data_IF_305484137491
#
_entry.id   IF_305484137491
#
_cell.length_a   1.000
_cell.length_b   1.000
_cell.length_c   1.000
_cell.angle_alpha   90.00
_cell.angle_beta   90.00
_cell.angle_gamma   90.00
#
_symmetry.space_group_name_H-M   'P 1'
#
loop_
_entity.id
_entity.type
_entity.pdbx_description
1 polymer ?
#
# COMPACT_ATOMS: atom_id res chain seq x y z
N UNK A 1 20.16 18.55 -25.78
CA UNK A 1 20.17 17.09 -25.02
C UNK A 1 20.17 16.98 -23.60
N UNK A 2 21.23 17.34 -23.00
CA UNK A 2 21.64 17.36 -21.45
C UNK A 2 20.68 18.63 -20.73
N UNK A 3 20.80 19.81 -21.68
CA UNK A 3 19.54 20.88 -21.12
C UNK A 3 18.21 20.30 -20.86
N UNK A 4 18.20 19.70 -22.06
CA UNK A 4 16.39 19.25 -22.33
C UNK A 4 15.93 18.17 -21.05
N UNK A 5 17.04 17.31 -20.56
CA UNK A 5 17.13 16.01 -19.72
C UNK A 5 16.47 17.20 -18.41
N UNK A 6 17.78 17.85 -18.25
CA UNK A 6 17.59 18.57 -16.76
C UNK A 6 16.29 19.48 -16.86
N UNK A 7 15.99 20.26 -17.60
CA UNK A 7 14.55 20.96 -17.75
C UNK A 7 13.61 20.10 -17.15
N UNK A 8 13.96 18.50 -17.68
CA UNK A 8 12.47 18.06 -18.02
C UNK A 8 12.32 17.55 -16.54
N UNK A 9 13.65 16.96 -16.00
CA UNK A 9 14.00 16.37 -14.49
C UNK A 9 13.47 17.43 -13.37
N UNK A 10 13.81 18.69 -13.60
CA UNK A 10 13.33 19.92 -13.04
C UNK A 10 11.90 20.03 -12.79
N UNK A 11 11.04 19.96 -14.07
CA UNK A 11 9.88 20.15 -14.11
C UNK A 11 8.89 19.16 -13.42
N UNK A 12 9.55 17.70 -13.75
CA UNK A 12 8.80 16.42 -12.98
C UNK A 12 9.09 16.77 -11.53
N UNK A 13 10.10 17.33 -11.14
CA UNK A 13 10.25 17.49 -9.77
C UNK A 13 9.40 18.51 -8.59
N UNK A 14 9.37 19.94 -9.88
CA UNK A 14 8.74 20.56 -9.02
C UNK A 14 7.14 20.25 -9.17
N UNK A 15 6.31 19.40 -10.32
CA UNK A 15 4.97 18.91 -9.91
C UNK A 15 4.96 18.11 -8.89
N UNK A 16 6.00 17.01 -8.61
CA UNK A 16 5.78 16.03 -7.96
C UNK A 16 5.92 16.61 -6.16
N UNK A 17 6.59 18.00 -6.08
CA UNK A 17 6.72 18.74 -4.80
C UNK A 17 5.34 19.18 -4.53
N UNK A 18 5.02 19.84 -5.86
CA UNK A 18 3.28 20.86 -6.13
C UNK A 18 1.98 19.45 -5.68
N UNK A 19 2.41 18.46 -5.77
CA UNK A 19 1.70 17.40 -5.43
C UNK A 19 2.02 17.14 -4.11
N UNK A 20 2.62 16.54 -3.63
CA UNK A 20 3.37 16.32 -2.56
C UNK A 20 2.71 17.21 -1.00
N UNK A 21 2.98 18.83 -1.68
CA UNK A 21 2.37 19.89 -0.40
C UNK A 21 0.81 19.75 -0.33
N UNK A 22 0.24 19.59 -1.85
CA UNK A 22 -1.00 19.74 -2.10
C UNK A 22 -1.90 18.98 -1.10
N UNK A 23 -0.99 17.10 -0.99
CA UNK A 23 -1.32 15.67 -0.68
C UNK A 23 -1.42 16.35 0.97
N UNK A 24 -0.58 17.03 1.54
CA UNK A 24 0.13 16.78 2.59
C UNK A 24 -1.00 18.09 3.43
N UNK A 25 -1.33 19.33 2.60
CA UNK A 25 -2.42 20.44 2.93
C UNK A 25 -3.34 20.01 2.68
N UNK A 26 -4.20 19.69 2.26
CA UNK A 26 -5.08 19.02 1.69
C UNK A 26 -6.21 17.94 1.71
N UNK A 27 -5.49 16.96 1.05
CA UNK A 27 -5.44 15.63 0.99
C UNK A 27 -5.63 14.96 2.20
N UNK A 28 -4.56 14.78 2.98
CA UNK A 28 -4.59 14.55 4.43
C UNK A 28 -5.71 14.71 5.61
N UNK A 29 -5.77 16.32 5.65
CA UNK A 29 -7.22 16.74 6.81
C UNK A 29 -8.75 16.07 6.32
N UNK A 30 -8.58 16.22 4.90
CA UNK A 30 -10.27 15.75 4.44
C UNK A 30 -10.09 14.34 4.67
N UNK A 31 -9.33 13.23 4.66
CA UNK A 31 -9.15 12.24 4.42
C UNK A 31 -8.94 12.28 6.11
N UNK A 32 -8.91 12.55 7.19
CA UNK A 32 -8.99 12.34 8.76
C UNK A 32 -10.77 12.96 8.68
N UNK A 33 -11.14 14.35 8.00
CA UNK A 33 -12.01 14.33 8.93
C UNK A 33 -13.25 13.36 7.88
N UNK A 34 -13.03 12.51 6.71
CA UNK A 34 -14.10 11.90 6.04
C UNK A 34 -13.72 10.58 6.88
N UNK A 35 -13.00 10.04 7.55
CA UNK A 35 -12.71 8.96 8.42
C UNK A 35 -13.58 9.25 9.60
N UNK A 36 -13.18 10.64 10.18
CA UNK A 36 -14.47 10.73 11.60
C UNK A 36 -15.70 10.64 11.19
N UNK A 37 -16.01 11.51 10.22
CA UNK A 37 -17.45 11.19 9.80
C UNK A 37 -17.95 9.83 9.62
N UNK A 38 -17.46 8.90 9.28
CA UNK A 38 -17.41 7.46 8.35
C UNK A 38 -16.97 6.68 9.99
N UNK A 39 -17.16 7.13 11.10
CA UNK A 39 -16.78 6.45 12.40
C UNK A 39 -15.10 5.07 11.68
N UNK A 40 -14.45 5.87 11.10
CA UNK A 40 -13.47 4.87 10.44
C UNK A 40 -12.12 5.28 11.18
N UNK A 41 -11.21 4.17 11.47
CA UNK A 41 -9.73 4.35 12.47
C UNK A 41 -9.06 4.99 11.07
N UNK A 42 -7.81 6.19 10.97
CA UNK A 42 -7.19 6.42 10.02
C UNK A 42 -6.50 5.76 9.53
N UNK A 43 -5.86 4.82 9.93
CA UNK A 43 -5.81 3.32 9.23
C UNK A 43 -6.40 2.27 8.55
N UNK A 44 -7.66 2.22 8.19
CA UNK A 44 -8.82 1.91 7.53
C UNK A 44 -8.91 2.88 6.88
N UNK A 45 -9.20 4.43 6.71
CA UNK A 45 -9.04 5.11 5.74
C UNK A 45 -8.49 5.13 4.87
N UNK A 46 -6.87 4.90 5.06
CA UNK A 46 -5.88 4.57 4.46
C UNK A 46 -5.99 3.29 3.59
N UNK A 47 -6.48 2.57 3.49
CA UNK A 47 -6.74 1.12 3.69
C UNK A 47 -7.60 1.24 2.07
N UNK A 48 -8.90 1.99 2.41
CA UNK A 48 -10.17 1.80 1.87
C UNK A 48 -10.21 3.33 0.74
N UNK A 49 -10.15 4.81 1.38
CA UNK A 49 -10.55 6.16 0.72
C UNK A 49 -9.25 6.22 0.08
N UNK A 50 -8.21 6.19 0.60
CA UNK A 50 -6.67 6.30 -0.44
C UNK A 50 -6.64 5.41 -0.94
N UNK A 51 -6.52 4.02 -1.32
CA UNK A 51 -6.75 2.88 -2.25
C UNK A 51 -7.90 3.03 -2.93
N UNK A 52 -9.01 3.81 -2.90
CA UNK A 52 -10.15 3.62 -3.44
C UNK A 52 -9.76 4.82 -4.30
N UNK A 53 -9.28 6.14 -3.94
CA UNK A 53 -9.31 7.03 -4.79
C UNK A 53 -8.20 6.82 -6.27
N UNK A 54 -6.81 6.16 -5.52
CA UNK A 54 -5.95 6.07 -6.43
C UNK A 54 -6.56 5.32 -7.49
N UNK A 55 -6.64 3.53 -6.86
CA UNK A 55 -6.83 2.97 -7.78
C UNK A 55 -8.36 3.04 -8.97
N UNK A 56 -9.16 3.90 -8.37
CA UNK A 56 -9.99 4.49 -9.47
C UNK A 56 -9.88 5.16 -10.79
N UNK A 57 -8.85 6.18 -9.98
CA UNK A 57 -8.25 6.65 -11.28
C UNK A 57 -7.39 5.94 -12.35
N UNK A 58 -6.60 5.10 -12.15
CA UNK A 58 -6.30 3.90 -12.79
C UNK A 58 -7.26 3.28 -13.72
N UNK A 59 -8.15 2.94 -12.87
CA UNK A 59 -9.03 1.49 -13.73
C UNK A 59 -10.45 2.85 -14.87
N UNK A 60 -10.30 3.98 -14.92
CA UNK A 60 -10.59 4.76 -15.59
C UNK A 60 -9.29 4.99 -16.80
N UNK A 61 -8.87 5.29 -16.94
CA UNK A 61 -7.45 5.55 -17.23
C UNK A 61 -7.42 4.20 -18.29
N UNK A 62 -7.43 3.22 -17.17
CA UNK A 62 -7.68 1.95 -18.54
C UNK A 62 -8.67 1.49 -19.51
N UNK A 63 -9.80 1.56 -18.70
CA UNK A 63 -10.80 1.27 -19.70
C UNK A 63 -10.77 2.88 -20.51
N UNK A 64 -10.58 3.61 -20.73
CA UNK A 64 -10.27 5.02 -21.88
C UNK A 64 -9.52 4.68 -22.89
N UNK A 65 -7.95 3.58 -22.70
CA UNK A 65 -6.92 3.30 -23.06
C UNK A 65 -7.64 2.00 -24.03
N UNK A 66 -8.49 0.80 -23.34
CA UNK A 66 -8.77 -0.13 -24.19
C UNK A 66 -10.21 0.12 -24.78
N UNK A 67 -10.74 0.85 -24.71
CA UNK A 67 -11.99 2.01 -26.08
C UNK A 67 -11.28 2.49 -26.97
N UNK A 68 -10.00 2.69 -26.57
CA UNK A 68 -9.24 3.45 -27.58
C UNK A 68 -8.34 2.48 -28.42
N UNK A 69 -8.53 1.31 -28.23
CA UNK A 69 -7.68 -0.08 -29.06
C UNK A 69 -5.91 0.09 -28.52
N UNK A 70 -6.21 0.88 -27.40
CA UNK A 70 -4.81 0.59 -26.75
C UNK A 70 -4.47 -0.16 -25.39
N UNK A 71 -5.19 -1.17 -25.73
CA UNK A 71 -5.31 -2.05 -24.33
C UNK A 71 -4.04 -2.79 -23.44
N UNK A 72 -2.87 -3.08 -24.87
CA UNK A 72 -1.18 -3.25 -24.18
C UNK A 72 -0.84 -1.77 -23.30
N UNK A 73 -0.81 -0.59 -24.11
CA UNK A 73 -0.55 0.35 -23.21
C UNK A 73 -1.41 0.75 -21.84
N UNK A 74 -2.31 0.38 -21.79
CA UNK A 74 -2.95 -0.03 -20.57
C UNK A 74 -2.65 -0.92 -19.85
N UNK A 75 -2.33 -2.07 -19.90
CA UNK A 75 -1.43 -3.04 -18.75
C UNK A 75 -0.19 -2.70 -19.10
N UNK A 76 0.62 -2.34 -20.02
CA UNK A 76 2.07 -2.01 -19.45
C UNK A 76 1.47 -0.37 -18.37
N UNK A 77 1.15 0.40 -18.59
CA UNK A 77 0.85 1.32 -17.79
C UNK A 77 0.42 1.08 -16.09
N UNK A 78 -0.74 0.00 -15.92
CA UNK A 78 -0.93 -0.46 -15.00
C UNK A 78 0.48 -1.33 -14.04
N UNK A 79 0.60 -1.96 -14.77
CA UNK A 79 2.04 -3.27 -14.46
C UNK A 79 2.87 -2.54 -14.03
N UNK A 80 3.70 -1.21 -14.76
CA UNK A 80 4.48 -0.11 -14.56
C UNK A 80 4.59 0.67 -12.93
N UNK A 81 3.18 1.28 -12.92
CA UNK A 81 3.01 2.02 -12.25
C UNK A 81 2.52 0.76 -10.51
N UNK A 82 2.44 0.32 -10.87
CA UNK A 82 2.51 -1.29 -9.02
C UNK A 82 3.83 -1.36 -8.94
N UNK A 83 4.45 -1.47 -9.99
CA UNK A 83 5.88 -2.30 -10.05
C UNK A 83 6.99 -1.12 -9.52
N UNK A 84 6.46 0.50 -9.70
CA UNK A 84 7.01 1.23 -9.21
C UNK A 84 6.83 1.91 -7.65
N UNK A 85 5.27 1.28 -7.36
CA UNK A 85 5.08 1.48 -5.98
C UNK A 85 5.94 0.82 -5.11
N UNK A 86 6.03 -0.61 -5.24
CA UNK A 86 5.96 -1.93 -5.00
C UNK A 86 7.51 -1.65 -4.67
N UNK A 87 8.26 -1.42 -6.06
CA UNK A 87 9.80 -1.58 -5.52
C UNK A 87 10.34 -0.27 -5.09
N UNK A 88 9.83 0.92 -5.67
CA UNK A 88 10.51 2.34 -5.52
C UNK A 88 10.21 2.86 -4.12
N UNK A 89 8.77 3.06 -4.03
CA UNK A 89 8.32 3.67 -2.53
C UNK A 89 8.73 3.25 -1.89
N UNK A 90 8.01 1.59 -2.03
CA UNK A 90 8.34 0.83 0.02
C UNK A 90 9.46 0.72 -0.23
N UNK A 91 10.68 0.70 -1.20
CA UNK A 91 12.10 0.65 -0.79
C UNK A 91 12.36 2.05 -0.18
N UNK A 92 11.92 2.98 -0.27
CA UNK A 92 12.30 3.89 -0.14
C UNK A 92 11.96 4.18 1.30
N UNK A 93 10.71 4.19 1.73
CA UNK A 93 9.96 4.21 3.06
C UNK A 93 10.44 3.04 3.73
N UNK A 94 11.05 2.22 3.34
CA UNK A 94 12.15 0.77 4.02
C UNK A 94 13.72 1.58 4.18
N UNK A 95 14.05 2.24 3.56
CA UNK A 95 15.39 3.17 4.49
C UNK A 95 15.02 4.50 5.29
N UNK A 96 14.29 4.78 5.30
CA UNK A 96 14.03 6.16 5.71
C UNK A 96 13.13 6.16 7.06
N UNK A 97 12.03 5.32 7.25
CA UNK A 97 11.87 4.56 8.40
C UNK A 97 12.93 4.34 9.60
N UNK A 98 12.69 5.13 10.55
CA UNK A 98 13.75 5.03 11.37
C UNK A 98 13.28 4.60 12.46
N UNK A 99 13.49 3.24 13.21
CA UNK A 99 12.83 2.51 14.20
C UNK A 99 12.36 3.71 15.31
N UNK A 100 11.50 4.21 16.03
CA UNK A 100 10.90 4.87 16.78
C UNK A 100 11.84 4.76 17.95
N UNK A 101 12.29 5.64 18.29
CA UNK A 101 13.31 5.88 19.91
C UNK A 101 12.49 4.60 21.04
N UNK A 102 13.45 4.38 21.82
CA UNK A 102 12.41 3.14 22.69
C UNK A 102 12.10 4.20 23.51
N UNK A 103 10.69 4.20 24.26
CA UNK A 103 10.43 4.79 25.23
C UNK A 103 11.65 4.73 26.48
N UNK A 104 11.93 5.97 26.79
CA UNK A 104 13.06 6.62 27.73
C UNK A 104 12.01 6.91 28.79
N UNK A 105 11.96 5.70 29.97
CA UNK A 105 11.06 5.64 31.09
C UNK A 105 10.89 7.14 31.91
N UNK A 106 11.96 7.99 31.60
CA UNK A 106 11.43 9.26 32.57
C UNK A 106 10.87 10.08 31.91
N UNK A 107 10.10 10.46 30.85
CA UNK A 107 9.29 11.29 30.19
C UNK A 107 8.03 10.41 29.71
N UNK A 108 6.90 10.82 30.64
CA UNK A 108 5.71 9.72 30.20
C UNK A 108 4.54 10.67 29.19
N UNK A 109 5.41 11.19 28.14
CA UNK A 109 4.62 12.01 27.02
C UNK A 109 5.17 10.26 25.74
N UNK A 110 4.39 9.54 25.81
CA UNK A 110 4.27 8.48 24.68
C UNK A 110 4.20 9.27 23.33
N UNK A 111 4.87 9.28 22.22
CA UNK A 111 5.11 10.02 21.13
C UNK A 111 3.90 9.31 20.08
N UNK A 112 3.57 10.29 20.32
CA UNK A 112 1.81 10.03 19.32
C UNK A 112 1.82 9.31 17.92
N UNK A 113 3.43 9.83 17.22
CA UNK A 113 3.58 9.03 16.24
C UNK A 113 4.45 7.86 16.24
N UNK A 114 3.69 6.47 15.99
CA UNK A 114 3.97 5.67 16.21
C UNK A 114 4.53 5.42 15.08
N UNK A 115 5.72 5.55 14.45
CA UNK A 115 6.99 5.68 13.04
C UNK A 115 6.41 4.22 12.63
N UNK A 116 5.54 4.14 11.64
CA UNK A 116 4.74 2.66 11.23
C UNK A 116 5.98 1.78 10.88
N UNK A 117 6.57 1.06 11.97
CA UNK A 117 7.81 0.10 11.65
C UNK A 117 7.45 -1.10 10.69
N UNK A 118 7.60 -0.75 9.65
CA UNK A 118 7.63 -1.74 8.62
C UNK A 118 7.80 -2.82 9.13
N UNK A 119 6.79 -3.78 9.05
CA UNK A 119 6.91 -5.29 9.07
C UNK A 119 7.78 -5.75 8.39
N UNK A 120 8.89 -6.07 8.07
CA UNK A 120 9.67 -6.34 7.12
C UNK A 120 9.47 -7.55 6.46
N UNK A 121 8.64 -8.96 7.25
CA UNK A 121 8.48 -9.88 6.81
C UNK A 121 7.21 -10.04 6.22
N UNK A 122 6.01 -8.99 6.64
CA UNK A 122 4.59 -9.07 5.85
C UNK A 122 5.06 -8.22 4.77
N UNK A 123 5.76 -7.06 4.81
CA UNK A 123 6.29 -6.56 3.36
C UNK A 123 6.94 -7.22 1.95
N UNK A 124 7.80 -8.03 2.53
CA UNK A 124 8.01 -8.93 1.71
C UNK A 124 7.48 -9.92 0.97
N UNK A 125 6.72 -10.51 1.93
CA UNK A 125 5.66 -11.45 1.83
C UNK A 125 4.45 -10.71 0.58
N UNK A 126 3.91 -9.73 0.84
CA UNK A 126 3.18 -8.92 -0.21
C UNK A 126 3.75 -8.62 -1.21
N UNK A 127 5.02 -8.15 -1.01
CA UNK A 127 5.91 -7.42 -2.49
C UNK A 127 6.36 -8.87 -3.26
N UNK A 128 6.46 -10.27 -2.44
CA UNK A 128 6.77 -11.17 -2.90
C UNK A 128 5.68 -11.75 -4.05
N UNK A 129 4.57 -12.00 -3.26
CA UNK A 129 3.67 -12.54 -4.29
C UNK A 129 2.82 -11.36 -4.96
N UNK A 130 3.14 -10.35 -4.73
CA UNK A 130 3.01 -8.89 -6.07
C UNK A 130 3.47 -9.58 -7.29
N UNK A 131 5.24 -9.61 -7.16
CA UNK A 131 6.14 -9.63 -7.96
C UNK A 131 5.93 -11.25 -8.83
N UNK A 132 5.51 -12.19 -8.09
CA UNK A 132 5.52 -13.70 -8.97
C UNK A 132 4.14 -13.45 -9.80
N UNK A 133 2.86 -13.15 -8.84
CA UNK A 133 1.28 -13.28 -9.68
C UNK A 133 1.90 -12.03 -11.10
N UNK A 134 2.84 -11.40 -10.94
CA UNK A 134 3.00 -10.29 -11.99
C UNK A 134 3.81 -10.81 -13.19
N UNK A 135 4.90 -11.42 -12.93
CA UNK A 135 5.75 -12.30 -13.79
C UNK A 135 5.11 -13.05 -14.15
N UNK A 136 4.41 -14.16 -13.44
CA UNK A 136 3.65 -15.52 -14.10
C UNK A 136 2.49 -14.99 -14.87
N UNK A 137 1.66 -14.43 -14.65
CA UNK A 137 0.54 -13.66 -15.34
C UNK A 137 1.65 -12.72 -16.91
N UNK A 138 2.64 -12.13 -17.06
CA UNK A 138 3.05 -11.84 -17.64
C UNK A 138 3.95 -12.73 -19.03
N UNK A 139 3.98 -13.91 -18.22
CA UNK A 139 4.75 -14.82 -19.05
C UNK A 139 3.14 -15.53 -19.76
N UNK A 140 2.59 -15.73 -19.12
CA UNK A 140 1.09 -16.42 -19.81
C UNK A 140 0.56 -15.23 -21.22
N UNK A 141 0.58 -14.37 -20.59
CA UNK A 141 0.03 -13.07 -21.68
C UNK A 141 0.94 -12.87 -23.06
N UNK A 142 2.28 -12.95 -22.43
CA UNK A 142 3.72 -12.88 -23.47
C UNK A 142 3.27 -13.91 -24.71
N UNK A 143 3.15 -15.36 -23.60
CA UNK A 143 3.00 -16.97 -24.32
C UNK A 143 1.83 -16.88 -25.52
N UNK A 144 0.37 -16.34 -24.91
CA UNK A 144 -0.31 -16.16 -25.72
C UNK A 144 -0.78 -15.21 -26.40
N UNK A 145 -0.02 -14.39 -26.63
CA UNK A 145 -0.18 -12.81 -27.62
C UNK A 145 -1.45 -12.09 -27.31
N UNK A 146 -1.97 -12.71 -26.44
CA UNK A 146 -3.58 -12.00 -26.56
C UNK A 146 -3.97 -11.94 -24.85
N UNK A 147 -4.68 -10.98 -24.18
CA UNK A 147 -5.37 -10.90 -22.82
C UNK A 147 -6.50 -11.97 -23.16
N UNK A 148 -6.51 -13.46 -23.21
CA UNK A 148 -8.08 -13.72 -22.59
C UNK A 148 -8.46 -13.61 -21.78
N UNK A 149 -9.69 -13.96 -21.69
CA UNK A 149 -10.82 -13.97 -20.40
C UNK A 149 -10.51 -14.69 -19.11
N UNK A 150 -9.62 -15.66 -19.90
CA UNK A 150 -8.93 -17.08 -18.56
C UNK A 150 -8.05 -16.33 -17.49
N UNK A 151 -7.12 -15.47 -18.51
CA UNK A 151 -6.21 -14.74 -17.85
C UNK A 151 -7.01 -13.79 -17.16
N UNK A 152 -7.68 -12.68 -17.60
CA UNK A 152 -8.09 -11.54 -16.56
C UNK A 152 -9.02 -12.75 -15.27
N UNK A 153 -9.78 -13.71 -15.34
CA UNK A 153 -10.52 -14.39 -14.32
C UNK A 153 -9.16 -14.71 -13.48
N UNK A 154 -8.59 -15.17 -13.67
CA UNK A 154 -7.92 -15.59 -13.04
C UNK A 154 -6.64 -14.89 -11.96
N UNK A 155 -6.27 -13.87 -12.95
CA UNK A 155 -5.61 -12.46 -12.27
C UNK A 155 -6.94 -12.24 -10.72
N UNK A 156 -7.88 -12.06 -11.43
CA UNK A 156 -8.95 -11.43 -10.02
C UNK A 156 -9.24 -12.68 -9.20
N UNK A 157 -9.12 -13.97 -9.51
CA UNK A 157 -9.38 -15.20 -8.16
C UNK A 157 -8.20 -14.98 -7.83
N UNK A 158 -6.61 -15.19 -7.55
CA UNK A 158 -5.18 -15.02 -7.42
C UNK A 158 -5.60 -13.43 -6.57
N UNK A 159 -6.07 -12.30 -6.84
CA UNK A 159 -6.12 -11.31 -6.01
C UNK A 159 -7.23 -11.47 -4.66
N UNK A 160 -7.99 -12.33 -4.86
CA UNK A 160 -9.40 -12.67 -4.11
C UNK A 160 -8.85 -13.72 -3.32
N UNK A 161 -7.89 -14.58 -3.38
CA UNK A 161 -6.79 -15.73 -2.74
C UNK A 161 -5.90 -14.76 -1.99
N UNK A 162 -5.18 -14.24 -2.21
CA UNK A 162 -4.28 -13.24 -1.71
C UNK A 162 -5.18 -12.42 -0.59
N UNK A 163 -6.34 -11.59 -0.83
CA UNK A 163 -6.67 -10.99 0.06
C UNK A 163 -7.54 -11.92 1.30
N UNK A 164 -7.94 -13.22 0.85
CA UNK A 164 -8.26 -14.19 1.91
C UNK A 164 -7.06 -14.61 2.55
N UNK A 165 -5.80 -14.79 1.81
CA UNK A 165 -4.91 -14.98 3.12
C UNK A 165 -3.96 -13.93 3.77
N UNK A 166 -4.00 -12.80 3.70
CA UNK A 166 -3.93 -11.69 4.26
C UNK A 166 -5.46 -11.21 5.39
N UNK A 167 -6.22 -11.60 5.36
CA UNK A 167 -6.64 -11.34 6.03
C UNK A 167 -7.21 -12.58 6.80
N UNK A 168 -6.97 -13.94 6.87
CA UNK A 168 -6.09 -15.09 7.77
C UNK A 168 -5.33 -14.30 8.53
N UNK A 169 -4.13 -13.74 7.61
CA UNK A 169 -3.23 -14.02 8.41
C UNK A 169 -3.50 -12.74 9.80
N UNK A 170 -4.03 -11.80 9.31
CA UNK A 170 -4.40 -10.59 10.36
C UNK A 170 -6.14 -11.26 11.28
N UNK A 171 -6.39 -11.63 11.24
CA UNK A 171 -7.59 -12.32 12.19
C UNK A 171 -6.56 -13.32 13.55
N UNK A 172 -5.62 -13.90 12.75
CA UNK A 172 -5.13 -14.79 13.83
C UNK A 172 -4.19 -14.30 14.55
N UNK A 173 -3.10 -13.08 13.84
CA UNK A 173 -2.62 -11.96 14.73
C UNK A 173 -3.39 -11.34 15.65
N UNK A 174 -4.56 -11.15 15.32
CA UNK A 174 -5.79 -10.36 16.65
C UNK A 174 -6.04 -10.91 17.45
N UNK A 175 -6.45 -12.04 17.57
CA UNK A 175 -6.61 -13.44 18.39
C UNK A 175 -5.33 -13.54 19.11
N UNK A 176 -3.98 -13.95 19.05
CA UNK A 176 -2.82 -13.96 19.64
C UNK A 176 -2.44 -12.87 20.69
N UNK A 177 -3.28 -11.57 20.27
CA UNK A 177 -2.70 -10.09 20.71
C UNK A 177 -3.57 -10.13 22.07
N UNK A 178 -5.01 -10.40 21.45
CA UNK A 178 -6.49 -10.18 22.73
C UNK A 178 -5.84 -11.62 23.68
N UNK A 179 -5.43 -12.47 23.25
CA UNK A 179 -4.92 -13.48 24.45
C UNK A 179 -3.70 -13.33 25.06
N UNK A 180 -2.83 -12.44 24.60
CA UNK A 180 -1.46 -12.08 25.64
C UNK A 180 -2.30 -10.82 25.88
N UNK A 181 -2.61 -9.84 25.70
CA UNK A 181 -3.11 -8.84 26.95
C UNK A 181 -3.88 -9.51 27.75
N UNK A 182 -4.92 -10.68 27.40
CA UNK A 182 -5.25 -11.05 28.40
C UNK A 182 -4.99 -11.42 29.60
N UNK A 183 -3.54 -12.41 28.94
CA UNK A 183 -2.62 -13.78 30.08
C UNK A 183 -1.96 -12.11 30.90
N UNK A 184 -1.34 -10.81 30.16
CA UNK A 184 -0.44 -9.49 31.00
C UNK A 184 -1.39 -9.09 31.85
N UNK A 185 -3.08 -8.61 32.29
CA UNK A 185 -4.03 -8.54 32.49
C UNK A 185 -4.13 -9.54 34.10
N UNK A 186 -4.23 -10.80 33.60
CA UNK A 186 -4.74 -12.04 34.89
C UNK A 186 -3.26 -11.95 35.34
N UNK A 187 -2.28 -12.39 35.13
CA UNK A 187 -0.58 -12.02 35.78
C UNK A 187 -0.55 -10.53 36.96
N UNK A 188 -1.00 -9.87 36.00
CA UNK A 188 -0.52 -8.34 36.97
C UNK A 188 -1.77 -8.22 38.16
N UNK A 189 -2.97 -8.88 37.78
CA UNK A 189 -3.94 -9.25 39.29
C UNK A 189 -3.51 -10.08 40.19
N UNK A 190 -2.74 -11.60 39.69
CA UNK A 190 -2.18 -12.45 40.55
C UNK A 190 -0.86 -11.60 41.37
N UNK A 191 -0.08 -10.86 41.15
CA UNK A 191 1.07 -9.88 41.72
C UNK A 191 0.35 -8.83 42.17
N UNK A 192 -0.84 -8.56 42.27
CA UNK A 192 -1.41 -7.24 43.10
C UNK A 192 -2.29 -7.71 44.44
N UNK A 193 -2.27 -9.44 44.59
CA UNK A 193 -2.50 -10.03 46.00
C UNK A 193 -1.99 -11.13 46.42
#
# INVERSE_FOLDING_TARGET
WLTVLAAAALAIAAVLFALSTTAEDHFCPTLSHLSSSLSLSQSLAGVTLLAFGNGSADVFAAIAAVRAGKGDLALASITGAGLFVTGAVVGAIGTTARPAPEPSAETGVTPKLRVIALDASNTARDAGWYTVTLVVSSLVILIQGEVSLVASLALFFTYVGYVLVVLRTERRRAKERAAASAAAEEESRWLAT
#
